data_IF_655109082119
#
_entry.id   IF_655109082119
#
_cell.length_a   1.000
_cell.length_b   1.000
_cell.length_c   1.000
_cell.angle_alpha   90.00
_cell.angle_beta   90.00
_cell.angle_gamma   90.00
#
_symmetry.space_group_name_H-M   'P 1'
#
loop_
_entity.id
_entity.type
_entity.pdbx_description
1 polymer ?
#
# COMPACT_ATOMS: atom_id res chain seq x y z
N UNK A 1 -10.02 28.21 -7.54
CA UNK A 1 -9.04 27.66 -6.98
C UNK A 1 -9.15 28.29 -5.14
N UNK A 2 -8.93 27.62 -4.74
CA UNK A 2 -8.71 28.07 -3.38
C UNK A 2 -7.39 27.73 -3.21
N UNK A 3 -6.68 28.95 -2.92
CA UNK A 3 -5.31 29.26 -3.30
C UNK A 3 -4.33 28.53 -2.41
N UNK A 4 -4.55 28.36 -1.08
CA UNK A 4 -3.65 28.05 0.14
C UNK A 4 -3.72 27.29 1.13
N UNK A 5 -4.86 26.87 1.61
CA UNK A 5 -5.85 25.92 2.36
C UNK A 5 -7.50 25.79 1.88
N UNK A 6 -7.84 24.72 2.95
CA UNK A 6 -9.51 24.97 2.79
C UNK A 6 -9.45 24.24 4.75
N UNK A 7 -9.94 24.89 5.21
CA UNK A 7 -10.67 24.28 6.20
C UNK A 7 -11.57 23.04 6.71
N UNK A 8 -11.25 22.70 6.69
CA UNK A 8 -11.42 20.89 7.04
C UNK A 8 -12.90 21.47 7.73
N UNK A 9 -14.02 20.27 7.43
CA UNK A 9 -15.09 19.95 8.20
C UNK A 9 -15.12 18.82 9.21
N UNK A 10 -14.49 18.02 9.30
CA UNK A 10 -14.22 17.28 9.76
C UNK A 10 -12.47 17.34 10.69
N UNK A 11 -12.56 16.85 11.38
CA UNK A 11 -10.78 17.14 12.09
C UNK A 11 -10.24 15.68 12.03
N UNK A 12 -8.71 16.62 11.88
CA UNK A 12 -7.53 14.96 11.43
C UNK A 12 -6.92 15.39 13.21
N UNK A 13 -6.73 14.21 13.53
CA UNK A 13 -6.48 14.36 14.86
C UNK A 13 -4.69 13.31 14.14
N UNK A 14 -3.58 14.04 15.01
CA UNK A 14 -2.17 13.85 14.64
C UNK A 14 -1.42 13.34 15.73
N UNK A 15 -1.37 11.87 15.31
CA UNK A 15 -0.34 11.04 16.64
C UNK A 15 0.69 10.34 16.40
N UNK A 16 1.37 9.94 17.51
CA UNK A 16 2.83 9.33 17.38
C UNK A 16 2.48 8.16 17.84
N UNK A 17 2.66 6.85 17.32
CA UNK A 17 2.60 5.56 17.88
C UNK A 17 3.62 4.89 18.17
N UNK A 18 4.24 4.68 19.56
CA UNK A 18 5.48 3.11 19.77
C UNK A 18 5.04 2.27 19.44
N UNK A 19 5.56 1.71 18.08
CA UNK A 19 5.32 0.18 17.86
C UNK A 19 6.57 -0.62 18.92
N UNK A 20 5.88 -1.91 19.22
CA UNK A 20 6.55 -3.03 19.76
C UNK A 20 7.11 -4.04 18.75
N UNK A 21 6.85 -4.30 18.28
CA UNK A 21 7.33 -5.01 16.81
C UNK A 21 8.15 -4.30 15.92
N UNK A 22 8.03 -3.31 15.63
CA UNK A 22 9.26 -2.75 15.20
C UNK A 22 10.52 -2.45 15.83
N UNK A 23 10.70 -2.57 17.14
CA UNK A 23 12.06 -2.26 17.65
C UNK A 23 13.15 -3.47 17.51
N UNK A 24 13.70 -2.56 16.84
CA UNK A 24 15.39 -3.58 16.61
C UNK A 24 14.91 -4.34 15.07
N UNK A 25 14.44 -3.65 14.16
CA UNK A 25 14.00 -3.83 12.59
C UNK A 25 15.52 -3.93 12.16
N UNK A 26 16.00 -4.54 11.34
CA UNK A 26 16.99 -4.87 10.43
C UNK A 26 17.87 -3.35 10.05
N UNK A 27 17.02 -3.09 9.62
CA UNK A 27 17.47 -1.39 8.91
C UNK A 27 17.32 -0.27 9.71
N UNK A 28 17.23 -0.62 11.55
CA UNK A 28 17.18 0.32 12.37
C UNK A 28 16.38 1.74 12.31
N UNK A 29 15.29 1.52 11.33
CA UNK A 29 14.42 2.32 11.31
C UNK A 29 13.81 2.78 12.66
N UNK A 30 13.12 4.29 13.22
CA UNK A 30 12.61 4.30 14.18
C UNK A 30 11.36 3.89 14.66
N UNK A 31 10.59 3.56 15.66
CA UNK A 31 10.10 2.64 16.23
C UNK A 31 8.65 3.67 16.71
N UNK A 32 9.30 4.86 16.27
CA UNK A 32 7.83 5.78 17.16
C UNK A 32 7.33 5.75 15.62
N UNK A 33 6.47 5.91 15.15
CA UNK A 33 5.74 6.37 13.62
C UNK A 33 4.80 7.21 14.05
N UNK A 34 4.52 8.11 13.10
CA UNK A 34 3.23 9.00 12.96
C UNK A 34 1.90 8.10 12.38
N UNK A 35 0.88 8.48 13.34
CA UNK A 35 -0.23 7.87 12.81
C UNK A 35 -1.65 8.97 12.47
N UNK A 36 -2.26 9.14 11.76
CA UNK A 36 -3.50 10.26 11.79
C UNK A 36 -4.73 9.54 11.29
N UNK A 37 -5.37 10.45 12.12
CA UNK A 37 -6.55 9.48 12.27
C UNK A 37 -7.83 11.13 11.74
N UNK A 38 -8.48 10.76 10.25
CA UNK A 38 -9.34 12.14 10.02
C UNK A 38 -10.59 10.96 10.86
N UNK A 39 -11.62 12.18 11.39
CA UNK A 39 -12.89 12.08 11.72
C UNK A 39 -13.78 12.82 10.75
N UNK A 40 -14.94 11.87 10.32
CA UNK A 40 -15.40 12.82 9.80
C UNK A 40 -16.64 13.76 10.48
N UNK A 41 -17.19 14.69 9.57
CA UNK A 41 -18.28 15.87 10.13
C UNK A 41 -19.79 15.54 11.28
N UNK A 42 -19.42 16.48 12.37
CA UNK A 42 -20.42 15.52 13.25
C UNK A 42 -19.64 14.91 14.28
N UNK A 43 -18.62 13.77 13.83
CA UNK A 43 -18.27 13.28 14.74
C UNK A 43 -18.38 13.64 16.10
N UNK A 44 -17.92 14.68 16.62
CA UNK A 44 -18.17 15.06 18.06
C UNK A 44 -19.89 15.27 18.77
N UNK A 45 -20.62 15.19 17.76
CA UNK A 45 -22.12 15.75 18.34
C UNK A 45 -23.14 14.69 18.82
N UNK A 46 -22.48 13.50 19.21
CA UNK A 46 -22.61 12.80 20.09
C UNK A 46 -21.82 11.14 19.91
N UNK A 47 -22.62 9.84 19.86
CA UNK A 47 -22.11 9.10 20.22
C UNK A 47 -22.20 7.53 19.38
N UNK A 48 -22.27 8.18 17.85
CA UNK A 48 -22.37 6.87 16.62
C UNK A 48 -20.78 6.92 16.62
N UNK A 49 -21.29 5.36 16.17
CA UNK A 49 -20.05 4.48 15.84
C UNK A 49 -19.74 4.43 14.14
N UNK A 50 -18.79 4.27 13.55
CA UNK A 50 -18.37 4.39 12.50
C UNK A 50 -17.29 3.30 12.12
N UNK A 51 -17.13 2.97 10.45
CA UNK A 51 -16.70 2.17 9.87
C UNK A 51 -15.66 2.68 9.83
N UNK A 52 -14.25 1.96 9.55
CA UNK A 52 -13.04 2.34 9.23
C UNK A 52 -12.60 2.36 7.87
N UNK A 53 -11.99 3.22 7.62
CA UNK A 53 -11.28 2.39 6.49
C UNK A 53 -9.50 2.70 6.61
N UNK A 54 -8.15 2.09 6.54
CA UNK A 54 -7.37 2.55 6.63
C UNK A 54 -6.28 2.40 5.35
N UNK A 55 -6.06 3.51 5.23
CA UNK A 55 -5.65 4.69 4.08
C UNK A 55 -3.80 4.23 3.90
N UNK A 56 -3.33 3.31 3.00
CA UNK A 56 -1.82 3.32 2.86
C UNK A 56 -1.17 3.43 1.68
N UNK A 57 -0.03 3.78 1.75
CA UNK A 57 0.88 4.67 1.04
C UNK A 57 1.44 3.38 -0.10
N UNK A 58 1.75 4.19 -1.51
CA UNK A 58 2.73 3.30 -2.40
C UNK A 58 4.47 3.10 -1.63
N UNK A 59 5.28 2.80 -2.53
CA UNK A 59 6.44 2.62 -2.59
C UNK A 59 7.61 4.11 -2.28
N UNK A 60 7.88 4.62 -1.32
CA UNK A 60 8.55 5.60 -1.01
C UNK A 60 7.31 7.00 -0.39
N UNK A 61 6.05 6.89 -0.67
CA UNK A 61 5.24 7.30 0.43
C UNK A 61 5.71 7.30 2.09
N UNK A 62 5.60 9.08 2.31
CA UNK A 62 4.96 9.41 3.64
C UNK A 62 3.97 10.04 4.11
N UNK A 63 3.41 9.67 5.63
CA UNK A 63 2.64 9.98 5.78
C UNK A 63 1.76 11.52 5.31
N UNK A 64 2.77 12.48 5.79
CA UNK A 64 2.69 13.90 5.60
C UNK A 64 2.23 13.98 3.85
N UNK A 65 2.60 13.04 2.95
CA UNK A 65 2.35 12.67 1.55
C UNK A 65 1.09 12.99 1.57
N UNK A 66 -0.36 12.68 2.16
CA UNK A 66 -1.97 12.77 2.34
C UNK A 66 -2.13 14.45 2.39
N UNK A 67 -1.41 15.63 2.95
CA UNK A 67 -1.46 17.01 2.97
C UNK A 67 -1.19 17.10 1.27
N UNK A 68 -0.67 16.68 0.62
CA UNK A 68 0.27 17.34 -0.35
C UNK A 68 -0.68 17.95 -1.51
N UNK A 69 -0.83 18.79 -1.97
CA UNK A 69 -1.41 19.05 -3.41
C UNK A 69 -0.91 19.24 -4.67
N UNK A 70 -1.05 17.89 -5.50
CA UNK A 70 -0.76 18.22 -6.74
C UNK A 70 -1.22 19.78 -7.51
N UNK A 71 -0.60 20.23 -8.80
CA UNK A 71 -0.98 21.41 -8.87
C UNK A 71 -2.00 21.40 -9.66
N UNK A 72 -3.15 22.34 -9.26
CA UNK A 72 -4.19 22.35 -10.02
C UNK A 72 -5.30 21.10 -8.96
N UNK A 73 -5.20 20.55 -7.86
CA UNK A 73 -6.00 20.16 -7.20
C UNK A 73 -5.93 19.90 -5.90
N UNK A 74 -6.99 19.52 -5.03
CA UNK A 74 -6.75 19.28 -3.80
C UNK A 74 -6.66 18.02 -3.34
N UNK A 75 -5.82 18.27 -1.94
CA UNK A 75 -5.39 16.87 -1.26
C UNK A 75 -6.01 16.00 -1.33
N UNK A 76 -5.84 14.53 -0.92
CA UNK A 76 -6.78 13.03 -0.69
C UNK A 76 -7.59 13.56 0.70
N UNK A 77 -7.32 13.94 1.67
CA UNK A 77 -7.50 14.66 3.06
C UNK A 77 -8.39 15.87 2.60
N UNK A 78 -8.22 16.76 1.44
CA UNK A 78 -9.73 17.87 0.87
C UNK A 78 -10.34 17.44 0.25
N UNK A 79 -10.34 15.99 -0.27
CA UNK A 79 -11.30 15.66 -1.24
C UNK A 79 -12.06 14.46 -0.15
N UNK A 80 -12.02 13.96 0.74
CA UNK A 80 -12.71 13.02 1.42
C UNK A 80 -13.64 14.01 2.35
N UNK A 81 -12.44 15.39 2.78
CA UNK A 81 -13.68 16.08 3.88
C UNK A 81 -14.72 16.85 3.26
N UNK A 82 -14.55 17.21 2.10
CA UNK A 82 -15.73 17.48 0.95
C UNK A 82 -16.70 16.38 1.13
N UNK A 83 -16.07 15.83 0.43
CA UNK A 83 -17.61 14.40 0.71
C UNK A 83 -18.17 14.14 1.02
N UNK A 84 -17.45 14.02 2.40
CA UNK A 84 -18.23 13.78 3.69
C UNK A 84 -19.21 14.62 4.29
N UNK A 85 -18.99 16.03 3.97
CA UNK A 85 -19.44 17.06 4.37
C UNK A 85 -20.72 17.83 3.55
N UNK A 86 -20.58 17.10 2.34
CA UNK A 86 -21.76 16.76 1.16
C UNK A 86 -22.57 16.00 1.43
N UNK A 87 -22.43 15.35 2.33
CA UNK A 87 -23.32 13.73 2.17
C UNK A 87 -23.33 12.81 0.83
N UNK A 88 -22.30 13.27 0.23
CA UNK A 88 -21.94 12.43 -1.30
C UNK A 88 -21.81 10.82 -0.76
N UNK A 89 -20.83 10.19 0.33
CA UNK A 89 -20.48 9.52 1.17
C UNK A 89 -21.14 9.12 2.49
N UNK A 90 -21.24 7.82 2.85
CA UNK A 90 -21.64 7.86 4.40
C UNK A 90 -20.41 7.89 5.33
N UNK A 91 -20.94 8.94 6.60
CA UNK A 91 -19.36 9.03 7.00
C UNK A 91 -18.67 7.76 7.82
N UNK A 92 -17.19 8.08 7.92
CA UNK A 92 -16.51 7.06 7.83
C UNK A 92 -15.18 7.54 8.70
N UNK A 93 -14.86 6.85 9.68
CA UNK A 93 -13.36 7.19 10.05
C UNK A 93 -12.59 6.44 9.14
N UNK A 94 -10.97 7.53 8.55
CA UNK A 94 -9.88 6.97 7.86
C UNK A 94 -8.71 7.02 8.70
N UNK A 95 -8.12 6.07 8.84
CA UNK A 95 -6.81 5.91 9.40
C UNK A 95 -5.60 6.11 7.91
N UNK A 96 -4.93 6.60 8.44
CA UNK A 96 -3.38 7.17 7.60
C UNK A 96 -2.42 6.19 8.58
N UNK A 97 -1.65 5.39 7.52
CA UNK A 97 -1.14 4.35 8.42
C UNK A 97 0.48 4.97 8.03
N UNK A 98 1.79 5.14 8.54
CA UNK A 98 2.61 4.90 8.17
C UNK A 98 3.51 4.18 8.09
N UNK A 99 4.17 3.41 7.22
CA UNK A 99 4.95 1.69 6.76
C UNK A 99 5.92 1.84 6.42
N UNK A 100 6.79 3.71 5.83
CA UNK A 100 7.88 3.36 5.04
C UNK A 100 8.84 2.94 5.96
N UNK A 101 10.11 2.85 5.08
CA UNK A 101 11.30 2.54 5.25
C UNK A 101 12.81 3.14 5.06
N UNK A 102 13.62 3.28 5.43
CA UNK A 102 14.79 3.40 4.77
C UNK A 102 15.59 3.36 3.10
N UNK A 103 14.46 2.61 3.06
CA UNK A 103 14.92 1.73 1.71
C UNK A 103 13.33 1.91 0.89
N UNK A 104 12.47 2.45 1.10
CA UNK A 104 11.74 3.20 0.30
C UNK A 104 9.68 2.79 0.63
N UNK A 105 9.94 1.54 1.56
CA UNK A 105 8.74 0.64 1.71
C UNK A 105 8.86 -0.29 2.63
N UNK A 106 7.93 -1.33 3.01
CA UNK A 106 7.80 -2.24 3.39
C UNK A 106 7.09 -3.57 2.95
N UNK A 107 5.90 -3.26 1.44
CA UNK A 107 5.61 -3.90 1.32
C UNK A 107 3.96 -4.51 2.49
N UNK A 108 4.07 -3.49 3.58
CA UNK A 108 2.88 -4.35 3.92
C UNK A 108 2.90 -5.53 4.41
N UNK A 109 4.31 -5.97 4.62
CA UNK A 109 4.85 -7.53 5.05
C UNK A 109 5.72 -7.95 6.10
N UNK A 110 5.36 -8.55 7.04
CA UNK A 110 6.62 -8.76 7.79
C UNK A 110 7.71 -9.60 6.95
N UNK A 111 9.04 -9.02 7.50
CA UNK A 111 10.27 -9.23 7.04
C UNK A 111 11.49 -9.15 7.83
N UNK A 112 12.14 -10.32 7.75
CA UNK A 112 13.76 -10.21 8.36
C UNK A 112 14.15 -8.83 7.84
N UNK A 113 14.33 -8.39 6.59
CA UNK A 113 15.00 -7.42 5.85
C UNK A 113 14.17 -6.11 6.03
N UNK A 114 13.19 -5.66 6.47
CA UNK A 114 12.89 -4.78 6.82
C UNK A 114 12.06 -4.28 8.21
N UNK A 115 11.52 -5.19 8.83
CA UNK A 115 10.56 -5.50 10.28
C UNK A 115 9.60 -5.71 9.76
N UNK A 116 8.48 -5.93 11.20
CA UNK A 116 7.40 -6.53 11.28
C UNK A 116 5.89 -5.74 11.06
N UNK A 117 5.96 -5.26 9.50
CA UNK A 117 4.92 -3.73 9.44
C UNK A 117 4.01 -4.40 9.16
N UNK A 118 3.53 -5.23 8.80
CA UNK A 118 2.15 -6.57 8.81
C UNK A 118 1.32 -6.45 10.12
N UNK A 119 2.27 -6.92 11.13
CA UNK A 119 1.81 -7.08 12.48
C UNK A 119 1.83 -5.34 12.84
N UNK A 120 3.12 -4.60 12.87
CA UNK A 120 2.50 -3.53 12.92
C UNK A 120 0.90 -3.06 12.82
N UNK A 121 0.78 -2.92 11.44
CA UNK A 121 -0.44 -2.22 11.03
C UNK A 121 -2.15 -3.10 11.78
N UNK A 122 -1.67 -4.86 11.67
CA UNK A 122 -3.06 -5.47 12.32
C UNK A 122 -3.08 -5.27 13.76
N UNK A 123 -1.88 -5.65 14.49
CA UNK A 123 -1.67 -6.17 15.79
C UNK A 123 -1.60 -5.15 16.94
N UNK A 124 -1.17 -4.14 16.27
CA UNK A 124 -0.78 -2.73 17.08
C UNK A 124 -1.85 -1.27 16.62
N UNK A 125 -1.60 -1.02 15.06
CA UNK A 125 -2.53 -0.06 14.69
C UNK A 125 -3.74 -0.40 14.91
N UNK A 126 -4.45 -1.75 14.38
CA UNK A 126 -6.12 -1.30 14.59
C UNK A 126 -6.69 -1.86 16.07
N UNK A 127 -6.12 -2.53 16.69
CA UNK A 127 -7.08 -2.11 17.86
C UNK A 127 -6.79 -1.28 18.69
N UNK A 128 -5.65 -0.19 18.75
CA UNK A 128 -5.68 0.97 19.11
C UNK A 128 -6.82 1.87 18.36
N UNK A 129 -6.96 1.81 17.50
CA UNK A 129 -7.56 3.15 16.69
C UNK A 129 -8.92 2.57 17.34
N UNK A 130 -9.34 1.03 17.87
CA UNK A 130 -10.71 0.91 17.95
C UNK A 130 -10.89 1.03 19.36
N UNK A 131 -9.52 1.15 20.37
CA UNK A 131 -9.73 1.50 21.31
C UNK A 131 -9.58 2.90 21.61
N UNK A 132 -9.34 4.26 20.97
CA UNK A 132 -9.52 5.42 21.42
C UNK A 132 -10.61 5.97 20.62
N UNK A 133 -11.01 5.29 19.25
CA UNK A 133 -12.46 6.16 18.94
C UNK A 133 -13.00 5.09 18.60
N UNK A 134 -14.29 5.94 18.52
CA UNK A 134 -15.92 5.15 18.24
C UNK A 134 -16.07 4.71 16.83
N UNK A 135 -15.29 3.37 16.68
CA UNK A 135 -15.63 2.48 15.84
C UNK A 135 -16.48 1.10 15.63
N UNK A 136 -17.09 0.79 14.47
CA UNK A 136 -17.70 -0.56 14.62
C UNK A 136 -16.52 -1.56 14.21
N UNK A 137 -15.88 -2.11 15.74
CA UNK A 137 -14.85 -2.55 15.34
C UNK A 137 -14.80 -4.16 14.76
N UNK A 138 -15.79 -5.01 14.78
CA UNK A 138 -15.90 -5.69 13.65
C UNK A 138 -15.38 -5.58 12.25
N UNK A 139 -14.50 -7.28 11.68
CA UNK A 139 -14.30 -6.82 10.83
C UNK A 139 -14.68 -6.18 9.24
N UNK A 140 -16.15 -6.53 9.27
CA UNK A 140 -17.42 -6.11 8.25
C UNK A 140 -17.63 -4.70 8.11
N UNK A 141 -16.82 -4.00 9.02
CA UNK A 141 -17.09 -2.45 8.95
C UNK A 141 -15.98 -2.02 9.13
N UNK A 142 -14.64 -3.03 8.60
CA UNK A 142 -13.31 -2.53 8.46
C UNK A 142 -12.26 -2.63 6.85
N UNK A 143 -12.34 -1.63 6.09
CA UNK A 143 -11.84 -1.60 4.84
C UNK A 143 -10.53 -1.15 4.86
N UNK A 144 -9.65 -1.47 4.08
CA UNK A 144 -8.36 -0.99 3.37
C UNK A 144 -8.15 -0.90 2.26
N UNK A 145 -7.58 0.61 1.73
CA UNK A 145 -7.51 1.09 0.79
C UNK A 145 -5.91 1.81 0.11
N UNK A 146 -5.57 1.54 -1.09
CA UNK A 146 -4.27 1.88 -1.01
C UNK A 146 -4.02 1.80 -2.53
N UNK A 147 -2.75 2.14 -2.88
CA UNK A 147 -2.03 2.49 -4.03
C UNK A 147 -0.34 2.08 -4.36
N UNK A 148 -0.46 1.53 -5.81
CA UNK A 148 0.71 0.78 -5.88
C UNK A 148 1.44 -0.62 -4.95
N UNK A 149 2.29 -0.19 -4.58
CA UNK A 149 2.62 -0.93 -3.35
C UNK A 149 1.16 -1.33 -1.78
N UNK A 150 1.01 0.08 -1.80
CA UNK A 150 -0.54 0.16 -0.68
C UNK A 150 -1.97 -0.49 -1.54
N UNK A 151 -1.79 -0.94 -2.82
CA UNK A 151 -2.87 -1.70 -3.74
C UNK A 151 -2.21 -3.01 -3.75
N UNK A 152 -1.49 -3.50 -3.49
CA UNK A 152 -0.64 -4.75 -3.09
C UNK A 152 -1.12 -5.27 -1.53
N UNK A 153 -0.71 -4.19 -0.72
CA UNK A 153 -1.34 -4.36 0.66
C UNK A 153 -2.81 -4.06 0.74
N UNK A 154 -3.60 -3.82 0.66
CA UNK A 154 -4.55 -3.71 0.11
C UNK A 154 -5.29 -5.26 0.13
N UNK A 155 -4.39 -5.69 -1.45
CA UNK A 155 -5.08 -7.09 -1.58
C UNK A 155 -4.38 -8.03 -0.66
N UNK A 156 -3.17 -7.94 -0.31
CA UNK A 156 -2.88 -9.46 0.67
C UNK A 156 -3.59 -8.80 1.85
N UNK A 157 -3.48 -7.67 2.21
CA UNK A 157 -3.54 -8.16 4.09
C UNK A 157 -5.17 -8.61 4.60
N UNK A 158 -6.12 -8.66 3.44
CA UNK A 158 -7.37 -9.57 4.17
C UNK A 158 -7.10 -10.90 3.89
N UNK A 159 -6.06 -11.36 2.79
CA UNK A 159 -6.10 -12.78 2.78
C UNK A 159 -5.56 -12.92 3.94
N UNK A 160 -4.38 -11.91 4.52
CA UNK A 160 -3.18 -13.07 5.04
C UNK A 160 -4.28 -12.92 7.00
N UNK A 161 -5.19 -12.18 6.80
CA UNK A 161 -6.08 -11.32 8.09
C UNK A 161 -7.31 -11.52 7.98
N UNK A 162 -8.04 -12.59 7.72
CA UNK A 162 -9.67 -12.61 7.29
C UNK A 162 -9.92 -12.49 8.48
N UNK A 163 -9.74 -12.25 9.37
CA UNK A 163 -10.62 -12.09 10.91
C UNK A 163 -10.50 -10.68 10.58
N UNK A 164 -9.74 -9.92 10.45
CA UNK A 164 -9.65 -7.90 10.87
C UNK A 164 -10.60 -7.29 9.23
N UNK A 165 -10.41 -7.69 8.25
CA UNK A 165 -11.12 -6.53 6.86
C UNK A 165 -12.24 -7.63 6.33
N UNK A 166 -13.19 -6.41 6.03
CA UNK A 166 -14.43 -6.74 5.39
C UNK A 166 -14.62 -6.22 4.23
N UNK A 167 -13.80 -5.64 3.96
CA UNK A 167 -13.46 -4.63 2.30
C UNK A 167 -11.90 -4.14 2.33
N UNK A 168 -11.54 -4.57 0.46
CA UNK A 168 -10.58 -3.27 -0.51
C UNK A 168 -11.19 -2.49 -0.98
N UNK A 169 -10.18 -1.70 -1.36
CA UNK A 169 -9.92 -1.03 -2.79
C UNK A 169 -8.04 -1.12 -3.05
N UNK A 170 -7.75 -1.35 -3.85
CA UNK A 170 -6.64 -1.46 -4.56
C UNK A 170 -6.84 -0.82 -5.97
N UNK A 171 -5.84 0.05 -6.13
CA UNK A 171 -5.51 1.16 -7.17
C UNK A 171 -4.14 0.90 -7.94
N UNK A 172 -3.82 0.86 -8.87
CA UNK A 172 -2.90 -0.10 -9.79
C UNK A 172 -2.36 -0.67 -8.79
N UNK A 173 -2.58 -2.18 -8.21
CA UNK A 173 -1.71 -2.30 -6.70
C UNK A 173 -0.85 -3.57 -7.37
N UNK A 174 0.57 -3.68 -7.12
CA UNK A 174 1.50 -4.62 -7.61
C UNK A 174 1.30 -5.87 -7.70
N UNK A 175 1.05 -6.53 -8.77
CA UNK A 175 -0.02 -8.46 -8.90
C UNK A 175 0.56 -8.63 -10.22
N UNK A 176 0.77 -10.04 -9.88
CA UNK A 176 1.58 -11.03 -11.22
C UNK A 176 2.54 -10.44 -11.64
N UNK A 177 3.60 -10.84 -10.10
CA UNK A 177 4.37 -10.45 -10.14
C UNK A 177 6.13 -10.51 -11.60
N UNK A 178 5.95 -11.81 -12.16
CA UNK A 178 5.98 -11.53 -13.86
C UNK A 178 6.00 -10.17 -14.42
N UNK A 179 4.47 -9.53 -14.99
CA UNK A 179 4.63 -8.33 -15.44
C UNK A 179 5.07 -7.22 -15.12
N UNK A 180 4.99 -7.04 -13.32
CA UNK A 180 5.36 -6.01 -13.05
C UNK A 180 6.99 -5.97 -12.31
N UNK A 181 7.57 -6.65 -12.43
CA UNK A 181 8.96 -6.22 -11.73
C UNK A 181 9.87 -7.12 -12.95
N UNK A 182 9.87 -8.20 -13.02
CA UNK A 182 10.85 -9.26 -14.00
C UNK A 182 11.31 -7.75 -15.40
N UNK A 183 10.29 -7.23 -15.87
CA UNK A 183 10.82 -6.19 -17.03
C UNK A 183 11.98 -4.91 -16.84
N UNK A 184 11.71 -4.86 -14.77
CA UNK A 184 12.62 -3.76 -14.10
C UNK A 184 14.02 -5.08 -13.99
N UNK A 185 14.11 -6.19 -14.08
CA UNK A 185 15.52 -6.96 -13.74
C UNK A 185 16.09 -6.65 -14.61
N UNK A 186 15.87 -6.96 -15.52
CA UNK A 186 17.07 -5.88 -16.71
C UNK A 186 17.52 -5.37 -16.87
N UNK A 187 16.96 -4.06 -16.41
CA UNK A 187 17.94 -2.67 -16.11
C UNK A 187 18.32 -2.73 -15.25
N UNK A 188 17.78 -3.25 -13.58
CA UNK A 188 18.71 -3.38 -12.35
C UNK A 188 20.57 -4.03 -12.65
N UNK A 189 20.06 -4.73 -13.52
CA UNK A 189 21.80 -5.81 -13.85
C UNK A 189 22.71 -5.17 -14.43
N UNK A 190 21.93 -4.19 -15.33
CA UNK A 190 22.93 -3.27 -16.17
C UNK A 190 23.31 -2.04 -15.41
N UNK A 191 22.38 -1.48 -14.87
CA UNK A 191 22.79 -0.30 -14.11
C UNK A 191 23.70 -0.31 -12.81
N UNK A 192 23.63 -1.73 -12.11
CA UNK A 192 24.57 -2.49 -11.41
C UNK A 192 25.95 -3.02 -11.74
N UNK A 193 26.18 -3.60 -13.00
CA UNK A 193 27.16 -4.07 -13.70
C UNK A 193 28.40 -2.59 -14.15
N UNK A 194 27.61 -1.41 -14.59
CA UNK A 194 27.87 -0.45 -15.61
C UNK A 194 28.47 0.55 -14.37
N UNK A 195 27.54 1.04 -13.23
CA UNK A 195 27.55 1.72 -12.53
C UNK A 195 28.26 1.76 -10.53
N UNK A 196 27.87 0.19 -10.83
CA UNK A 196 28.24 0.23 -9.11
C UNK A 196 28.70 -1.38 -8.74
N UNK A 197 29.72 -1.95 -9.70
CA UNK A 197 30.49 -3.05 -10.08
C UNK A 197 30.23 -4.14 -9.67
N UNK A 198 28.31 -4.42 -10.20
CA UNK A 198 27.66 -5.17 -9.37
C UNK A 198 27.17 -5.16 -8.22
N UNK A 199 27.53 -4.25 -7.11
CA UNK A 199 27.40 -4.50 -6.01
C UNK A 199 26.13 -3.70 -5.47
N UNK A 200 25.45 -3.55 -4.89
CA UNK A 200 24.11 -2.99 -4.31
C UNK A 200 24.54 -2.04 -2.74
N UNK A 201 25.75 -2.59 -2.11
CA UNK A 201 26.83 -1.65 -1.14
C UNK A 201 27.68 -0.43 -2.03
N UNK A 202 27.95 -0.58 -3.07
CA UNK A 202 27.97 0.23 -4.08
C UNK A 202 27.24 1.46 -4.45
N UNK A 203 26.01 1.23 -4.78
CA UNK A 203 25.06 1.49 -4.99
C UNK A 203 24.15 2.42 -4.22
N UNK A 204 23.91 1.56 -2.64
CA UNK A 204 23.35 2.82 -1.34
C UNK A 204 24.39 3.43 -1.12
N UNK A 205 26.27 3.61 -0.99
CA UNK A 205 26.81 4.66 -0.70
C UNK A 205 26.99 5.61 -1.57
N UNK A 206 26.60 5.15 -2.95
CA UNK A 206 26.45 6.62 -3.68
C UNK A 206 24.91 6.85 -3.40
N UNK A 207 24.24 6.40 -3.41
CA UNK A 207 22.62 6.91 -3.54
C UNK A 207 22.62 7.67 -2.25
N UNK A 208 23.02 7.55 -1.06
CA UNK A 208 23.46 8.09 0.22
C UNK A 208 24.09 9.87 0.25
N UNK A 209 24.79 9.36 -0.84
CA UNK A 209 26.05 10.70 -0.99
C UNK A 209 25.67 11.40 -1.69
N UNK A 210 24.63 11.74 -2.67
CA UNK A 210 23.96 12.53 -3.43
C UNK A 210 22.61 12.36 -3.00
N UNK A 211 21.93 14.02 -3.87
CA UNK A 211 20.31 14.12 -4.35
C UNK A 211 19.59 12.86 -4.27
N UNK A 212 18.96 12.02 -3.61
CA UNK A 212 18.31 10.80 -4.19
C UNK A 212 17.51 11.13 -5.53
N UNK A 213 17.51 10.10 -6.03
CA UNK A 213 16.76 9.92 -7.68
C UNK A 213 17.88 11.10 -8.47
N UNK A 214 18.72 11.23 -8.21
CA UNK A 214 19.65 12.44 -9.01
C UNK A 214 19.96 11.32 -10.26
N UNK A 215 20.17 10.10 -10.05
CA UNK A 215 21.05 9.42 -11.70
C UNK A 215 19.86 8.67 -12.10
N UNK A 216 20.00 8.02 -14.01
CA UNK A 216 19.49 7.07 -14.02
C UNK A 216 18.91 6.09 -13.41
N UNK A 217 18.11 5.33 -13.55
CA UNK A 217 17.85 4.14 -12.63
C UNK A 217 17.91 3.83 -11.40
N UNK A 218 18.47 4.90 -10.88
CA UNK A 218 17.53 4.81 -8.84
C UNK A 218 16.66 4.26 -8.59
N UNK A 219 15.12 4.87 -9.40
CA UNK A 219 14.44 4.20 -9.06
C UNK A 219 14.30 2.46 -9.11
N UNK A 220 14.58 2.10 -10.09
CA UNK A 220 14.69 0.57 -10.26
C UNK A 220 15.54 -0.35 -9.82
N UNK A 221 16.60 0.09 -9.06
CA UNK A 221 17.72 -0.27 -8.43
C UNK A 221 17.06 0.29 -7.07
N UNK A 222 16.59 0.90 -6.38
CA UNK A 222 15.97 0.88 -5.24
C UNK A 222 14.57 0.27 -5.00
N UNK A 223 13.60 -0.15 -5.96
CA UNK A 223 12.43 -1.18 -6.17
C UNK A 223 12.83 -2.54 -5.74
N UNK A 224 13.50 -3.27 -6.90
CA UNK A 224 14.38 -4.09 -6.56
C UNK A 224 14.77 -5.04 -5.49
N UNK A 225 15.84 -3.81 -5.28
CA UNK A 225 16.24 -4.43 -3.49
C UNK A 225 14.82 -3.50 -2.37
N UNK A 226 14.49 -2.77 -2.68
CA UNK A 226 12.97 -2.95 -1.91
C UNK A 226 12.24 -4.35 -1.28
N UNK A 227 11.73 -4.64 -2.74
CA UNK A 227 10.64 -6.09 -3.03
C UNK A 227 11.73 -7.03 -2.59
N UNK A 228 12.79 -7.05 -3.00
CA UNK A 228 13.76 -8.33 -2.17
C UNK A 228 14.00 -8.61 -0.62
N UNK A 229 14.19 -7.54 0.07
CA UNK A 229 14.31 -6.66 1.44
C UNK A 229 12.91 -7.95 1.81
N UNK A 230 11.85 -7.45 1.47
CA UNK A 230 10.07 -7.57 1.92
C UNK A 230 9.74 -9.18 1.39
N UNK A 231 10.22 -9.54 0.16
CA UNK A 231 10.04 -10.83 -0.37
C UNK A 231 10.90 -11.99 0.49
N UNK A 232 12.19 -11.68 -0.08
CA UNK A 232 13.11 -12.79 0.01
C UNK A 232 14.28 -12.48 0.76
N UNK A 233 14.26 -11.76 1.98
CA UNK A 233 15.47 -11.67 3.06
C UNK A 233 15.61 -13.41 3.72
N UNK A 234 16.54 -13.47 4.35
CA UNK A 234 16.95 -14.63 5.17
C UNK A 234 16.57 -14.14 5.94
N UNK A 235 16.57 -15.67 7.62
CA UNK A 235 16.20 -15.34 9.13
C UNK A 235 17.41 -13.89 9.69
N UNK A 236 18.22 -13.73 9.00
CA UNK A 236 19.44 -12.96 9.48
C UNK A 236 19.73 -12.16 8.84
N UNK A 237 18.51 -11.43 8.12
CA UNK A 237 18.32 -10.13 7.43
C UNK A 237 18.95 -10.13 6.51
N UNK A 238 19.69 -11.07 6.06
CA UNK A 238 20.41 -11.32 4.37
C UNK A 238 19.20 -11.02 3.10
N UNK A 239 19.32 -9.75 2.50
CA UNK A 239 19.01 -9.99 1.23
C UNK A 239 19.12 -10.67 -0.03
N UNK A 240 18.04 -11.71 -0.50
CA UNK A 240 18.22 -12.37 -1.75
C UNK A 240 17.64 -11.66 -2.96
N UNK A 241 18.26 -11.25 -3.88
CA UNK A 241 17.50 -10.98 -5.27
C UNK A 241 17.23 -12.18 -6.12
N UNK A 242 15.99 -12.23 -7.20
CA UNK A 242 15.27 -13.27 -7.49
C UNK A 242 16.26 -13.74 -8.88
N UNK A 243 17.44 -12.97 -9.11
CA UNK A 243 17.88 -12.84 -10.16
C UNK A 243 19.53 -12.33 -10.17
N UNK A 244 20.40 -13.65 -10.74
CA UNK A 244 21.73 -13.07 -10.90
C UNK A 244 22.34 -11.68 -11.19
N UNK A 245 22.74 -10.73 -10.48
CA UNK A 245 23.17 -9.34 -10.41
C UNK A 245 23.73 -9.57 -12.13
N UNK A 246 24.62 -10.43 -12.38
CA UNK A 246 25.85 -10.09 -13.52
C UNK A 246 24.69 -10.40 -14.89
N UNK A 247 24.17 -11.63 -15.12
CA UNK A 247 23.24 -12.09 -16.16
C UNK A 247 21.77 -11.51 -16.43
N UNK A 248 21.44 -11.49 -14.81
CA UNK A 248 19.47 -11.47 -15.18
C UNK A 248 19.10 -13.06 -15.19
N UNK A 249 19.90 -13.67 -14.85
CA UNK A 249 19.14 -15.32 -15.11
C UNK A 249 18.32 -15.08 -13.58
N UNK A 250 16.98 -15.51 -13.63
CA UNK A 250 16.27 -16.17 -12.56
C UNK A 250 16.63 -16.99 -11.88
N UNK A 251 16.84 -16.96 -10.04
CA UNK A 251 17.13 -17.23 -9.28
C UNK A 251 15.73 -18.68 -8.76
N UNK A 252 15.51 -19.76 -9.16
CA UNK A 252 13.97 -19.83 -9.20
C UNK A 252 13.61 -20.00 -7.68
N UNK A 253 14.15 -20.39 -6.53
CA UNK A 253 14.29 -20.86 -5.44
C UNK A 253 13.98 -19.58 -4.49
N UNK A 254 14.26 -18.03 -5.07
CA UNK A 254 14.46 -17.17 -4.44
C UNK A 254 13.10 -16.25 -5.15
N UNK A 255 12.77 -16.77 -6.61
CA UNK A 255 11.86 -15.85 -7.24
C UNK A 255 10.37 -16.82 -6.40
N UNK A 256 10.33 -17.74 -6.36
CA UNK A 256 8.94 -18.81 -5.74
C UNK A 256 8.62 -17.95 -4.60
N UNK A 257 9.81 -17.77 -3.33
CA UNK A 257 9.08 -16.34 -2.17
C UNK A 257 8.44 -15.24 -2.33
N UNK A 258 8.50 -14.86 -3.95
CA UNK A 258 7.97 -13.56 -4.03
C UNK A 258 6.80 -14.44 -5.13
N UNK A 259 6.69 -15.23 -5.73
CA UNK A 259 5.09 -15.63 -5.72
C UNK A 259 4.48 -16.34 -4.92
N UNK A 260 4.68 -17.21 -3.89
CA UNK A 260 3.78 -17.10 -2.84
C UNK A 260 3.24 -16.18 -2.13
N UNK A 261 3.43 -14.74 -2.74
CA UNK A 261 2.98 -13.36 -2.08
C UNK A 261 2.63 -12.77 -3.14
N UNK A 262 2.01 -13.24 -4.62
CA UNK A 262 2.08 -12.41 -5.36
C UNK A 262 0.21 -12.35 -5.33
N UNK A 263 -0.37 -11.64 -5.33
CA UNK A 263 -2.06 -11.34 -4.66
C UNK A 263 -2.96 -11.97 -5.73
N UNK A 264 -2.15 -12.39 -7.15
CA UNK A 264 -2.99 -13.43 -8.42
C UNK A 264 -3.08 -14.65 -7.55
N UNK A 265 -1.51 -15.07 -7.52
CA UNK A 265 -1.43 -16.42 -6.79
C UNK A 265 -2.31 -16.96 -5.31
N UNK A 266 -2.51 -15.79 -4.65
CA UNK A 266 -2.98 -16.33 -3.70
C UNK A 266 -4.27 -16.26 -3.25
N UNK A 267 -5.60 -15.69 -4.55
CA UNK A 267 -6.76 -15.71 -4.61
C UNK A 267 -7.52 -16.86 -4.09
N UNK A 268 -6.77 -17.86 -4.84
CA UNK A 268 -7.34 -19.61 -5.16
C UNK A 268 -6.94 -20.42 -3.35
N UNK A 269 -6.37 -20.02 -2.82
CA UNK A 269 -5.81 -20.64 -1.61
C UNK A 269 -6.94 -20.30 -0.21
N UNK A 270 -7.22 -18.89 -1.10
CA UNK A 270 -7.91 -17.50 0.33
C UNK A 270 -9.13 -17.62 -0.15
N UNK A 271 -9.78 -18.33 -1.24
CA UNK A 271 -11.10 -18.45 -1.77
C UNK A 271 -12.21 -17.89 -0.38
N UNK A 272 -12.40 -18.77 0.59
CA UNK A 272 -13.73 -18.21 1.65
C UNK A 272 -13.69 -17.14 2.06
N UNK A 273 -12.19 -16.54 2.51
CA UNK A 273 -11.86 -15.19 2.83
C UNK A 273 -12.22 -14.27 1.78
N UNK A 274 -11.88 -14.44 0.28
CA UNK A 274 -12.35 -13.15 -0.46
C UNK A 274 -13.64 -13.92 -1.05
N UNK A 275 -14.29 -14.72 -0.84
CA UNK A 275 -16.28 -14.42 -0.64
C UNK A 275 -16.63 -13.81 0.28
N UNK A 276 -15.97 -13.62 1.36
CA UNK A 276 -16.70 -13.01 2.87
C UNK A 276 -16.42 -11.89 2.59
N UNK A 277 -15.86 -10.86 1.76
CA UNK A 277 -15.47 -9.93 1.71
C UNK A 277 -16.85 -9.20 1.24
N UNK A 278 -17.45 -8.01 1.97
CA UNK A 278 -18.41 -7.15 1.79
C UNK A 278 -18.43 -6.20 0.69
N UNK A 279 -16.90 -5.68 0.17
CA UNK A 279 -16.51 -4.86 -1.28
C UNK A 279 -15.22 -5.18 -1.43
N UNK A 280 -15.10 -5.10 -2.88
CA UNK A 280 -13.74 -5.23 -3.15
C UNK A 280 -14.11 -4.24 -4.40
N UNK A 281 -12.73 -3.30 -4.42
CA UNK A 281 -12.89 -1.91 -5.53
C UNK A 281 -11.44 -2.46 -6.15
N UNK A 282 -11.84 -2.63 -7.22
CA UNK A 282 -10.07 -2.59 -8.38
C UNK A 282 -10.26 -1.51 -9.26
N UNK A 283 -9.35 -0.74 -9.23
CA UNK A 283 -8.66 -0.38 -10.61
C UNK A 283 -7.18 0.08 -10.87
N UNK A 284 -7.09 0.27 -12.36
CA UNK A 284 -5.98 0.47 -12.86
C UNK A 284 -5.73 1.48 -14.18
N UNK A 285 -4.54 2.73 -14.12
CA UNK A 285 -4.59 2.94 -15.67
C UNK A 285 -3.86 2.45 -16.82
N UNK A 286 -4.93 2.55 -17.86
CA UNK A 286 -4.80 1.43 -18.95
C UNK A 286 -3.11 2.33 -19.77
N UNK A 287 -2.44 2.92 -18.90
CA UNK A 287 -0.96 3.21 -19.39
C UNK A 287 -0.11 3.43 -18.38
N UNK A 288 -0.51 2.49 -17.51
CA UNK A 288 0.49 2.41 -16.12
C UNK A 288 1.99 2.11 -16.37
N UNK A 289 3.06 2.98 -16.59
CA UNK A 289 4.53 2.45 -16.69
C UNK A 289 5.08 0.92 -15.71
N UNK A 290 4.16 0.54 -15.28
CA UNK A 290 4.84 -1.09 -14.09
C UNK A 290 3.47 -2.28 -14.68
N UNK A 291 2.81 -1.98 -15.85
CA UNK A 291 1.65 -2.69 -16.64
C UNK A 291 0.50 -3.35 -15.35
N UNK A 292 0.64 -2.53 -13.74
CA UNK A 292 0.00 -2.89 -12.99
C UNK A 292 -1.69 -2.42 -13.40
N UNK A 293 -2.04 -2.36 -14.90
CA UNK A 293 -3.51 -2.74 -15.23
C UNK A 293 -3.53 -4.32 -15.88
N UNK A 294 -2.53 -5.04 -16.17
CA UNK A 294 -2.33 -6.24 -16.35
C UNK A 294 -2.53 -7.34 -15.05
N UNK A 295 -1.78 -6.69 -13.99
CA UNK A 295 -2.14 -6.80 -12.89
C UNK A 295 -3.54 -7.13 -12.17
N UNK A 296 -4.11 -6.18 -12.47
CA UNK A 296 -5.59 -5.49 -11.80
C UNK A 296 -6.64 -6.71 -12.36
N UNK A 297 -6.15 -6.58 -13.82
CA UNK A 297 -7.28 -7.92 -14.74
C UNK A 297 -7.08 -9.19 -14.41
N UNK A 298 -5.93 -9.24 -14.10
CA UNK A 298 -5.58 -10.98 -13.77
C UNK A 298 -6.06 -11.21 -12.46
N UNK A 299 -6.11 -10.20 -11.06
CA UNK A 299 -6.51 -10.50 -9.86
C UNK A 299 -8.01 -10.38 -10.25
N UNK A 300 -8.58 -9.71 -10.86
CA UNK A 300 -9.76 -9.94 -10.68
C UNK A 300 -10.82 -10.96 -11.03
N UNK A 301 -9.76 -11.60 -12.65
CA UNK A 301 -10.28 -12.59 -13.04
C UNK A 301 -10.22 -13.86 -12.04
N UNK A 302 -8.71 -14.09 -11.17
CA UNK A 302 -9.04 -15.23 -10.00
C UNK A 302 -10.37 -15.25 -9.07
N UNK A 303 -10.81 -13.86 -8.82
CA UNK A 303 -11.97 -13.91 -7.95
C UNK A 303 -13.17 -14.28 -8.72
N UNK A 304 -12.94 -14.08 -10.14
CA UNK A 304 -14.32 -15.22 -10.70
C UNK A 304 -14.31 -16.21 -10.81
N UNK A 305 -12.96 -16.56 -10.79
CA UNK A 305 -13.08 -18.26 -10.82
C UNK A 305 -13.13 -18.73 -9.57
N UNK A 306 -13.23 -17.92 -8.67
CA UNK A 306 -13.66 -18.13 -6.78
C UNK A 306 -15.06 -17.85 -6.37
N UNK A 307 -15.81 -17.53 -7.62
CA UNK A 307 -17.55 -17.30 -7.65
C UNK A 307 -17.60 -15.71 -7.10
N UNK A 308 -16.90 -14.90 -6.82
CA UNK A 308 -16.88 -13.55 -6.97
C UNK A 308 -17.11 -12.63 -7.66
N UNK A 309 -18.35 -12.37 -8.20
CA UNK A 309 -18.16 -11.77 -9.01
C UNK A 309 -18.97 -9.97 -8.77
N UNK A 310 -19.42 -9.70 -7.92
CA UNK A 310 -19.82 -8.50 -6.66
C UNK A 310 -18.89 -7.63 -6.24
N UNK A 311 -17.76 -7.33 -7.72
CA UNK A 311 -16.70 -6.39 -7.06
C UNK A 311 -16.90 -4.92 -8.18
N UNK A 312 -16.25 -4.25 -7.65
CA UNK A 312 -15.80 -2.81 -8.85
C UNK A 312 -14.97 -2.85 -9.29
N UNK A 313 -14.87 -2.89 -10.61
CA UNK A 313 -13.80 -3.28 -11.82
C UNK A 313 -13.53 -2.13 -13.02
N UNK A 314 -12.58 -1.24 -12.91
CA UNK A 314 -12.21 -0.41 -13.73
C UNK A 314 -10.90 -0.01 -14.44
N UNK A 315 -10.76 0.11 -15.61
CA UNK A 315 -9.53 0.33 -16.02
C UNK A 315 -9.69 1.58 -17.27
N UNK A 316 -9.15 2.69 -16.73
CA UNK A 316 -9.62 3.53 -16.81
C UNK A 316 -8.56 4.67 -17.69
N UNK A 317 -8.40 5.70 -18.27
CA UNK A 317 -7.56 5.90 -19.05
C UNK A 317 -6.93 7.60 -18.52
N UNK A 318 -5.65 6.73 -17.78
CA UNK A 318 -4.53 7.03 -16.94
C UNK A 318 -2.76 6.18 -16.95
N UNK A 319 -2.15 6.95 -16.69
CA UNK A 319 -0.85 6.29 -16.44
C UNK A 319 -0.89 6.03 -14.85
N UNK A 320 0.82 5.45 -13.89
CA UNK A 320 0.32 5.01 -12.95
C UNK A 320 0.20 6.34 -11.77
N UNK A 321 0.91 7.25 -12.30
CA UNK A 321 0.55 8.96 -11.46
C UNK A 321 -0.55 9.65 -12.27
N UNK A 322 -0.17 11.11 -11.24
CA UNK A 322 -1.89 11.82 -10.70
C UNK A 322 -2.87 11.28 -11.01
N UNK A 323 -3.53 9.80 -10.45
CA UNK A 323 -4.77 9.01 -10.21
C UNK A 323 -5.15 9.58 -8.76
N UNK A 324 -4.56 10.54 -7.93
CA UNK A 324 -5.35 10.40 -6.35
C UNK A 324 -6.76 11.16 -6.25
N UNK A 325 -7.52 11.47 -7.60
CA UNK A 325 -8.84 11.90 -7.80
C UNK A 325 -9.97 11.15 -7.46
N UNK A 326 -8.76 9.30 -8.15
CA UNK A 326 -9.56 8.53 -7.64
C UNK A 326 -10.07 7.87 -6.35
N UNK A 327 -9.18 8.15 -5.58
CA UNK A 327 -9.00 7.82 -4.42
C UNK A 327 -10.45 8.21 -3.11
N UNK A 328 -11.00 8.96 -3.43
CA UNK A 328 -11.91 9.42 -2.65
C UNK A 328 -13.33 8.68 -3.04
N UNK A 329 -13.52 7.80 -4.39
CA UNK A 329 -14.18 7.00 -4.94
C UNK A 329 -14.31 5.90 -4.17
N UNK A 330 -13.09 5.26 -4.33
CA UNK A 330 -13.12 4.10 -3.35
C UNK A 330 -13.61 4.17 -1.70
N UNK A 331 -13.07 5.23 -1.38
CA UNK A 331 -13.52 5.44 0.17
C UNK A 331 -14.79 5.77 0.14
N UNK A 332 -15.33 6.40 -1.05
CA UNK A 332 -17.31 6.37 -0.80
C UNK A 332 -17.84 4.72 -1.26
N UNK A 333 -17.07 3.90 -1.94
CA UNK A 333 -17.40 2.90 -2.21
C UNK A 333 -17.11 1.63 -0.95
N UNK A 334 -16.44 2.18 -0.06
CA UNK A 334 -16.47 1.50 0.70
C UNK A 334 -16.77 1.83 2.23
N UNK A 335 -17.17 2.84 2.14
CA UNK A 335 -18.12 3.40 3.39
C UNK A 335 -19.58 3.08 3.00
N UNK A 336 -19.78 2.79 1.85
CA UNK A 336 -21.59 2.61 1.31
C UNK A 336 -21.54 1.16 2.05
N UNK A 337 -20.47 -0.01 1.92
CA UNK A 337 -20.40 -1.41 1.83
C UNK A 337 -20.07 -1.76 3.64
N UNK A 338 -19.38 -1.00 4.11
CA UNK A 338 -19.35 -1.45 5.63
C UNK A 338 -20.19 -0.79 6.65
N UNK A 339 -21.23 0.12 6.14
CA UNK A 339 -21.80 0.83 7.17
C UNK A 339 -22.46 0.29 7.67
#
# INVERSE_FOLDING_TARGET
MLPWSIDMKGRLDEHTFTSEVLKGNALGDPYERPLWVYLPPGYDDGDRRYPVIYQIQGLTGQLDMWRNRDAFRPSFLELIDEQFARGDAPPAIVVLVDCWTSIGGSQFVDSPGTGNYHSYLCDEIVPWVDANYRTLAAREHRGIAGKSSGGYGAMNTPMLRPDLWGGLATHAGDALFENCYQPEFRITVRALRDDYDGSYDNFWKDFRSRPAFSKPHDGELLNSWCMAACYSADPDGTVRLPFDTNTGELIPEIWERWLALDPVRMVAKNADTMRGLRAIYIDAGKKDEWFLDVGAEAFRRELEKIGVTDCFFEIFDAGHMSIGYRYPIAVKYLAERLS
#
